data_IF_922812706810
#
_entry.id   IF_922812706810
#
_cell.length_a   1.000
_cell.length_b   1.000
_cell.length_c   1.000
_cell.angle_alpha   90.00
_cell.angle_beta   90.00
_cell.angle_gamma   90.00
#
_symmetry.space_group_name_H-M   'P 1'
#
loop_
_entity.id
_entity.type
_entity.pdbx_description
1 polymer ?
#
# COMPACT_ATOMS: atom_id res chain seq x y z
N UNK A 1 10.95 -3.82 -6.33
CA UNK A 1 10.95 -4.10 -7.89
C UNK A 1 10.38 -2.64 -8.21
N UNK A 2 8.90 -2.36 -7.29
CA UNK A 2 8.04 -1.11 -7.24
C UNK A 2 8.56 0.26 -6.34
N UNK A 3 9.33 0.21 -6.03
CA UNK A 3 10.57 0.87 -5.15
C UNK A 3 11.52 1.51 -5.80
N UNK A 4 12.03 0.83 -7.11
CA UNK A 4 13.32 1.22 -8.34
C UNK A 4 12.40 2.15 -9.06
N UNK A 5 11.38 2.18 -9.06
CA UNK A 5 11.17 3.30 -10.11
C UNK A 5 11.15 4.68 -9.43
N UNK A 6 11.50 5.50 -10.59
CA UNK A 6 11.72 6.91 -10.25
C UNK A 6 10.65 7.45 -9.58
N UNK A 7 11.11 8.17 -8.79
CA UNK A 7 9.96 9.32 -7.96
C UNK A 7 9.53 10.24 -8.76
N UNK A 8 8.17 10.33 -9.08
CA UNK A 8 7.94 11.93 -9.69
C UNK A 8 7.16 12.65 -8.36
N UNK A 9 7.87 13.33 -8.45
CA UNK A 9 8.03 14.52 -6.98
C UNK A 9 6.95 15.53 -7.90
N UNK A 10 5.65 15.59 -7.66
CA UNK A 10 4.57 16.63 -7.64
C UNK A 10 5.13 17.89 -7.16
N UNK A 11 4.88 19.15 -7.57
CA UNK A 11 5.71 20.75 -7.15
C UNK A 11 5.43 21.04 -5.60
N UNK A 12 5.19 20.30 -5.01
CA UNK A 12 4.72 21.09 -3.20
C UNK A 12 6.52 19.85 -3.09
N UNK A 13 7.00 19.04 -3.47
CA UNK A 13 8.53 18.00 -2.63
C UNK A 13 7.75 16.63 -2.26
N UNK A 14 6.39 15.85 -2.16
CA UNK A 14 5.79 14.95 -2.21
C UNK A 14 6.28 13.59 -3.17
N UNK A 15 6.86 13.12 -2.82
CA UNK A 15 7.13 11.73 -3.70
C UNK A 15 6.31 10.48 -3.82
N UNK A 16 5.39 11.00 -5.37
CA UNK A 16 4.03 9.25 -5.52
C UNK A 16 5.18 8.18 -5.75
N UNK A 17 5.00 7.40 -4.73
CA UNK A 17 5.72 6.26 -4.87
C UNK A 17 4.75 5.00 -5.41
N UNK A 18 5.37 4.30 -6.55
CA UNK A 18 5.07 3.04 -6.74
C UNK A 18 4.34 2.00 -5.56
N UNK A 19 4.94 1.82 -4.08
CA UNK A 19 5.22 0.91 -3.77
C UNK A 19 3.48 0.99 -2.62
N UNK A 20 2.34 2.04 -2.56
CA UNK A 20 1.12 1.76 -2.08
C UNK A 20 0.20 0.68 -3.41
N UNK A 21 0.48 0.93 -4.46
CA UNK A 21 0.44 -0.07 -5.03
C UNK A 21 0.49 -1.71 -5.51
N UNK A 22 1.93 -1.34 -4.59
CA UNK A 22 2.30 -2.50 -4.52
C UNK A 22 1.86 -3.44 -3.48
N UNK A 23 1.04 -3.01 -2.14
CA UNK A 23 0.56 -2.93 -1.01
C UNK A 23 -0.84 -3.85 -1.49
N UNK A 24 -1.30 -3.22 -2.20
CA UNK A 24 -3.01 -3.14 -2.87
C UNK A 24 -3.13 -4.45 -3.55
N UNK A 25 -2.11 -4.70 -4.41
CA UNK A 25 -2.40 -5.61 -5.27
C UNK A 25 -1.50 -6.83 -4.10
N UNK A 26 -0.73 -6.88 -3.64
CA UNK A 26 -0.59 -8.14 -2.32
C UNK A 26 -1.72 -8.45 -2.26
N UNK A 27 -2.71 -7.69 -1.33
CA UNK A 27 -4.11 -8.02 -0.84
C UNK A 27 -5.06 -8.52 -2.08
N UNK A 28 -5.32 -7.60 -3.19
CA UNK A 28 -6.20 -8.05 -4.51
C UNK A 28 -5.76 -9.06 -4.83
N UNK A 29 -4.78 -9.35 -5.24
CA UNK A 29 -4.34 -10.85 -5.83
C UNK A 29 -4.08 -12.12 -4.99
N UNK A 30 -3.32 -11.69 -3.94
CA UNK A 30 -3.01 -12.67 -3.34
C UNK A 30 -3.44 -13.02 -1.93
N UNK A 31 -4.75 -12.36 -1.35
CA UNK A 31 -5.62 -12.50 -0.51
C UNK A 31 -5.11 -11.95 0.65
N UNK A 32 -6.21 -12.20 2.01
CA UNK A 32 -5.97 -11.58 3.08
C UNK A 32 -4.63 -11.68 3.80
N UNK A 33 -4.32 -13.40 4.21
CA UNK A 33 -2.98 -13.94 4.75
C UNK A 33 -1.38 -13.45 3.81
N UNK A 34 -2.08 -14.12 2.79
CA UNK A 34 -0.75 -14.37 1.87
C UNK A 34 -0.61 -12.88 1.19
N UNK A 35 -1.25 -11.94 1.01
CA UNK A 35 -0.93 -10.89 1.08
C UNK A 35 -0.29 -9.60 2.08
N UNK A 36 -1.03 -10.17 3.56
CA UNK A 36 -0.37 -9.35 4.37
C UNK A 36 1.16 -9.81 4.80
N UNK A 37 1.49 -11.03 4.55
CA UNK A 37 2.74 -11.93 4.85
C UNK A 37 3.65 -11.29 3.54
N UNK A 38 3.15 -11.34 2.30
CA UNK A 38 4.23 -10.93 1.35
C UNK A 38 4.78 -9.70 1.28
N UNK A 39 3.59 -8.15 2.23
CA UNK A 39 3.91 -7.22 2.59
C UNK A 39 4.82 -7.28 3.80
N UNK A 40 4.17 -7.91 5.00
CA UNK A 40 5.64 -8.12 6.19
C UNK A 40 6.99 -8.73 5.44
N UNK A 41 7.07 -9.60 4.76
CA UNK A 41 8.28 -10.29 4.40
C UNK A 41 8.77 -8.53 3.82
N UNK A 42 7.82 -8.04 2.59
CA UNK A 42 8.90 -6.87 2.11
C UNK A 42 9.19 -5.60 3.46
N UNK A 43 8.64 -5.70 4.15
CA UNK A 43 8.96 -4.78 5.35
C UNK A 43 10.50 -5.23 6.12
N UNK A 44 10.43 -6.90 6.53
CA UNK A 44 11.69 -7.28 7.03
C UNK A 44 12.84 -6.97 6.07
N UNK A 45 12.80 -7.12 4.71
CA UNK A 45 14.01 -7.28 3.80
C UNK A 45 14.06 -6.23 4.31
N UNK A 46 13.67 -4.53 4.26
CA UNK A 46 13.72 -2.95 3.91
C UNK A 46 14.60 -3.50 5.55
N UNK A 47 14.04 -3.85 6.68
CA UNK A 47 14.55 -4.03 8.01
C UNK A 47 16.38 -4.56 7.55
N UNK A 48 16.83 -5.59 7.03
CA UNK A 48 17.73 -5.98 7.10
C UNK A 48 18.54 -5.20 6.02
N UNK A 49 18.03 -4.11 5.74
CA UNK A 49 19.16 -3.32 4.62
C UNK A 49 19.13 -3.00 3.33
N UNK A 50 18.12 -3.98 2.94
CA UNK A 50 17.92 -3.63 1.36
C UNK A 50 17.15 -2.88 0.79
N UNK A 51 17.57 -1.89 -0.24
CA UNK A 51 17.18 -0.71 -0.41
C UNK A 51 16.23 -0.96 -1.42
N UNK A 52 14.91 -1.14 -0.58
CA UNK A 52 13.36 -1.58 -1.54
C UNK A 52 12.67 -0.05 -1.49
N UNK A 53 13.28 0.83 -0.64
CA UNK A 53 12.15 1.37 -0.29
C UNK A 53 12.65 2.91 -1.37
N UNK A 54 11.76 3.68 -1.91
CA UNK A 54 11.57 5.24 -2.87
C UNK A 54 12.95 5.93 -2.04
N UNK A 55 14.15 5.55 -3.70
CA UNK A 55 15.56 6.54 -3.13
C UNK A 55 16.10 5.76 -2.76
N UNK A 56 16.10 4.63 -3.01
CA UNK A 56 17.42 3.08 -2.97
C UNK A 56 17.82 3.09 -1.17
N UNK A 57 16.12 3.86 -0.42
CA UNK A 57 16.44 3.93 1.37
C UNK A 57 16.22 2.32 1.48
N UNK A 58 16.85 1.66 2.75
CA UNK A 58 16.72 0.55 3.80
C UNK A 58 17.35 0.71 4.76
N UNK A 59 17.62 -0.37 5.65
CA UNK A 59 17.88 -0.43 6.76
C UNK A 59 16.99 0.12 8.09
N UNK A 60 17.61 -0.53 9.30
CA UNK A 60 16.88 0.25 10.70
C UNK A 60 16.61 1.33 10.45
N UNK A 61 17.66 2.31 9.99
CA UNK A 61 17.55 4.23 10.01
C UNK A 61 15.82 4.28 9.48
N UNK A 62 15.51 3.47 8.37
CA UNK A 62 14.20 3.96 8.03
C UNK A 62 12.98 3.84 8.96
N UNK A 63 12.72 2.90 9.87
CA UNK A 63 11.84 3.03 11.06
C UNK A 63 11.91 4.27 12.10
N UNK A 64 13.08 5.18 11.97
CA UNK A 64 13.37 6.59 12.53
C UNK A 64 12.81 7.87 11.80
N UNK A 65 11.84 7.34 10.81
CA UNK A 65 11.95 8.34 9.68
C UNK A 65 10.43 8.73 9.82
N UNK A 66 9.79 9.32 8.74
CA UNK A 66 8.43 10.37 9.32
C UNK A 66 7.32 9.29 8.82
N UNK A 67 8.27 7.90 7.89
CA UNK A 67 7.49 7.50 6.79
C UNK A 67 6.89 5.66 7.87
N UNK A 68 7.50 6.09 8.81
CA UNK A 68 7.54 4.84 9.73
C UNK A 68 6.16 3.89 9.77
N UNK A 69 5.08 5.18 9.68
CA UNK A 69 3.55 4.70 10.25
C UNK A 69 3.43 3.71 8.99
N UNK A 70 3.43 4.73 7.72
CA UNK A 70 3.38 4.02 6.73
C UNK A 70 3.83 2.18 6.14
N UNK A 71 5.06 2.47 6.83
CA UNK A 71 5.90 0.88 6.81
C UNK A 71 5.06 -0.08 7.59
N UNK A 72 4.57 0.18 8.94
CA UNK A 72 4.05 -0.44 9.79
C UNK A 72 2.73 -1.09 9.30
N UNK A 73 2.18 0.16 8.55
CA UNK A 73 0.97 -0.28 7.80
C UNK A 73 0.31 -0.90 6.77
N UNK A 74 2.07 -1.16 6.06
CA UNK A 74 1.51 -1.89 4.97
C UNK A 74 1.41 -3.08 5.25
N UNK A 75 1.68 -4.00 6.05
CA UNK A 75 1.13 -5.48 6.44
C UNK A 75 -0.41 -5.92 6.45
N UNK A 76 -0.76 -4.51 7.04
CA UNK A 76 -1.91 -4.70 7.70
C UNK A 76 -2.97 -4.29 6.58
N UNK A 77 -2.55 -2.98 5.48
CA UNK A 77 -3.56 -2.68 4.69
C UNK A 77 -3.57 -3.47 3.64
N UNK A 78 -2.51 -4.54 3.64
CA UNK A 78 -2.53 -5.31 2.38
C UNK A 78 -3.63 -6.92 2.96
N UNK A 79 -3.23 -7.18 4.05
CA UNK A 79 -4.33 -8.25 4.51
C UNK A 79 -5.53 -7.90 4.19
N UNK A 80 -6.15 -6.24 5.11
CA UNK A 80 -7.18 -5.79 5.03
C UNK A 80 -7.81 -5.74 3.46
N UNK A 81 -7.11 -5.35 3.15
CA UNK A 81 -7.55 -5.46 1.23
C UNK A 81 -7.55 -6.81 0.92
N UNK A 82 -6.86 -7.82 1.18
CA UNK A 82 -7.26 -8.96 0.55
C UNK A 82 -8.45 -9.59 1.65
N UNK A 83 -8.98 -9.09 2.83
CA UNK A 83 -10.10 -9.34 3.66
C UNK A 83 -11.12 -9.20 3.40
N UNK A 84 -11.00 -8.08 2.79
CA UNK A 84 -12.92 -7.87 1.74
C UNK A 84 -12.80 -8.27 0.46
N UNK A 85 -11.30 -8.78 -0.19
CA UNK A 85 -11.43 -9.16 -1.45
C UNK A 85 -12.18 -10.72 -1.30
N UNK A 86 -11.74 -11.47 -0.30
CA UNK A 86 -12.02 -12.99 0.42
C UNK A 86 -13.63 -12.93 0.76
N UNK A 87 -14.03 -11.77 1.01
CA UNK A 87 -15.33 -11.69 1.66
C UNK A 87 -16.05 -11.18 0.63
N UNK A 88 -16.19 -9.97 -0.34
CA UNK A 88 -16.97 -9.67 -1.22
C UNK A 88 -16.75 -10.36 -2.82
N UNK A 89 -17.11 -11.82 -2.38
CA UNK A 89 -17.13 -12.65 -3.74
C UNK A 89 -17.96 -11.93 -4.50
N UNK A 90 -19.39 -11.41 -4.21
CA UNK A 90 -20.56 -11.18 -5.55
C UNK A 90 -20.02 -10.28 -6.34
N UNK A 91 -19.18 -9.27 -5.93
CA UNK A 91 -19.04 -8.05 -6.36
C UNK A 91 -18.04 -8.35 -7.93
N UNK A 92 -18.39 -7.64 -9.24
CA UNK A 92 -17.23 -7.91 -10.07
C UNK A 92 -15.66 -7.37 -10.02
N UNK A 93 -14.93 -8.43 -9.79
CA UNK A 93 -13.53 -8.39 -9.59
C UNK A 93 -12.83 -7.18 -9.09
N UNK A 94 -12.94 -6.48 -10.84
CA UNK A 94 -12.21 -4.99 -10.77
C UNK A 94 -12.42 -3.88 -9.62
N UNK A 95 -14.16 -3.62 -9.18
CA UNK A 95 -14.72 -3.28 -8.31
C UNK A 95 -14.72 -3.39 -6.76
N UNK A 96 -14.29 -4.59 -6.35
CA UNK A 96 -14.18 -5.17 -5.29
C UNK A 96 -12.43 -4.81 -5.07
N UNK A 97 -11.78 -5.10 -6.35
CA UNK A 97 -10.25 -5.15 -5.93
C UNK A 97 -9.86 -3.08 -5.66
N UNK A 98 -10.64 -2.45 -6.80
CA UNK A 98 -10.47 -1.18 -6.52
C UNK A 98 -11.38 -0.69 -4.86
N UNK A 99 -12.48 -1.18 -4.56
CA UNK A 99 -12.94 -0.62 -3.52
C UNK A 99 -11.91 -1.05 -2.08
N UNK A 100 -11.73 -2.46 -2.40
CA UNK A 100 -10.55 -3.04 -1.11
C UNK A 100 -9.35 -2.04 -1.39
N UNK A 101 -8.70 -1.86 -2.36
CA UNK A 101 -7.60 -0.90 -2.02
C UNK A 101 -7.84 0.23 -1.51
N UNK A 102 -8.73 0.65 -1.66
CA UNK A 102 -9.11 1.97 -1.33
C UNK A 102 -9.37 2.02 0.53
N UNK A 103 -9.96 0.76 0.91
CA UNK A 103 -10.37 0.77 2.23
C UNK A 103 -8.91 0.28 3.10
N UNK A 104 -8.02 -0.25 2.83
CA UNK A 104 -7.17 -1.15 2.92
C UNK A 104 -5.85 -0.70 2.57
N UNK A 105 -5.99 -0.33 1.47
CA UNK A 105 -4.69 0.14 0.83
C UNK A 105 -4.83 1.88 1.03
N UNK A 106 -5.54 2.49 1.08
CA UNK A 106 -5.34 3.99 1.50
C UNK A 106 -5.91 4.32 2.94
N UNK A 107 -6.99 3.80 3.78
CA UNK A 107 -7.56 4.33 4.90
C UNK A 107 -6.61 3.65 5.66
N UNK A 108 -6.38 2.44 6.03
CA UNK A 108 -5.81 1.61 6.83
C UNK A 108 -4.40 2.02 7.00
N UNK A 109 -3.97 2.25 5.76
CA UNK A 109 -2.18 2.45 5.72
C UNK A 109 -2.33 4.23 6.13
N UNK A 110 -3.21 4.76 5.74
CA UNK A 110 -2.95 6.32 6.07
C UNK A 110 -2.87 6.57 7.54
N UNK A 111 -4.12 5.63 8.16
CA UNK A 111 -4.14 5.90 9.54
C UNK A 111 -2.93 5.43 9.99
N UNK A 112 -1.99 4.67 10.31
CA UNK A 112 -1.16 4.20 10.62
C UNK A 112 0.10 5.21 10.39
N UNK A 113 0.20 5.84 8.88
CA UNK A 113 0.93 6.65 8.26
C UNK A 113 1.20 8.19 9.19
N UNK A 114 -0.53 8.53 9.28
CA UNK A 114 -0.54 9.69 10.27
C UNK A 114 -0.14 9.57 11.95
N UNK A 115 -0.62 8.54 11.94
CA UNK A 115 -0.10 7.89 13.63
C UNK A 115 1.29 8.27 14.18
N UNK A 116 2.39 7.63 12.83
CA UNK A 116 3.59 7.57 12.80
C UNK A 116 4.18 8.93 12.71
N UNK A 117 3.66 9.76 11.40
CA UNK A 117 4.30 11.23 11.47
C UNK A 117 3.84 12.39 13.06
N UNK A 118 2.81 11.82 13.75
CA UNK A 118 2.37 12.90 15.05
C UNK A 118 3.34 12.10 15.72
N UNK A 119 4.35 11.15 15.68
CA UNK A 119 5.12 10.69 16.50
C UNK A 119 6.38 10.93 16.45
N UNK A 120 6.83 11.58 15.18
CA UNK A 120 7.78 11.05 14.98
C UNK A 120 8.26 12.69 14.46
N UNK A 121 6.92 14.04 14.03
CA UNK A 121 7.40 14.85 13.59
C UNK A 121 6.47 15.89 14.65
N UNK A 122 6.54 15.35 15.98
CA UNK A 122 5.67 16.03 16.99
C UNK A 122 4.61 16.80 16.41
N UNK A 123 3.69 16.61 15.57
CA UNK A 123 2.79 17.05 15.02
C UNK A 123 1.31 17.17 15.62
N UNK A 124 0.26 18.08 15.46
CA UNK A 124 -0.89 17.44 15.54
C UNK A 124 -1.83 16.86 14.82
N UNK A 125 -2.63 16.06 14.83
CA UNK A 125 -3.94 15.02 14.08
C UNK A 125 -4.01 16.01 12.57
N UNK A 126 -4.44 17.49 13.07
CA UNK A 126 -5.02 17.91 12.17
C UNK A 126 -3.82 17.82 11.02
N UNK A 127 -1.98 18.64 11.43
CA UNK A 127 -1.21 18.91 10.34
C UNK A 127 -0.71 17.50 9.62
N UNK A 128 -1.23 16.53 10.58
CA UNK A 128 -0.35 15.14 10.21
C UNK A 128 -1.32 14.53 8.66
N UNK A 129 -2.24 15.01 9.19
CA UNK A 129 -3.57 14.34 8.04
C UNK A 129 -3.19 15.53 6.45
N UNK A 130 -3.10 17.02 7.36
CA UNK A 130 -3.16 18.05 6.20
C UNK A 130 -2.09 17.56 5.10
N UNK A 131 -0.66 16.87 5.54
CA UNK A 131 0.56 16.59 4.81
C UNK A 131 0.43 14.96 4.58
N UNK A 132 -0.75 14.23 4.82
CA UNK A 132 -1.25 12.90 3.88
C UNK A 132 -2.17 13.33 2.33
N UNK A 133 -2.52 14.68 2.66
CA UNK A 133 -4.06 15.24 1.80
C UNK A 133 -3.34 15.07 0.41
N UNK A 134 -1.57 15.26 0.86
CA UNK A 134 -1.37 15.38 -1.36
C UNK A 134 -1.13 13.91 -1.69
N UNK A 135 -0.96 12.72 -1.13
CA UNK A 135 -0.82 11.07 -1.44
C UNK A 135 -2.14 10.95 -2.15
N UNK A 136 -3.36 11.51 -1.75
CA UNK A 136 -4.89 11.07 -1.90
C UNK A 136 -5.21 10.80 -3.69
N UNK A 137 -4.47 11.99 -4.29
CA UNK A 137 -5.49 11.86 -5.79
C UNK A 137 -4.15 10.52 -6.92
N UNK A 138 -2.63 10.44 -6.39
CA UNK A 138 -2.17 9.69 -6.57
C UNK A 138 -2.35 8.39 -6.69
N UNK A 139 -2.94 8.18 -4.83
CA UNK A 139 -3.26 6.83 -4.51
C UNK A 139 -4.99 6.17 -4.54
N UNK A 140 -5.08 7.26 -5.20
CA UNK A 140 -6.78 7.08 -5.59
C UNK A 140 -6.66 6.52 -7.12
N UNK A 141 -5.72 7.05 -7.69
CA UNK A 141 -5.38 6.45 -9.26
C UNK A 141 -4.59 5.15 -9.26
N UNK A 142 -3.83 4.71 -8.35
CA UNK A 142 -3.54 3.23 -7.94
C UNK A 142 -4.36 2.36 -7.50
N UNK A 143 -5.51 2.60 -7.11
CA UNK A 143 -6.22 1.65 -6.22
C UNK A 143 -7.16 1.34 -7.25
N UNK A 144 -7.74 2.01 -8.32
CA UNK A 144 -7.98 1.86 -9.81
C UNK A 144 -7.30 1.25 -10.46
N UNK A 145 -6.31 1.43 -10.49
CA UNK A 145 -5.17 0.59 -11.35
C UNK A 145 -5.18 -0.85 -10.84
N UNK A 146 -5.00 -0.61 -9.26
CA UNK A 146 -5.27 -2.22 -8.99
C UNK A 146 -6.81 -3.87 -9.18
N UNK A 147 -7.89 -2.34 -9.60
CA UNK A 147 -9.04 -3.16 -9.95
C UNK A 147 -8.54 -3.34 -11.14
N UNK A 148 -8.07 -2.89 -12.10
CA UNK A 148 -8.00 -3.55 -13.61
C UNK A 148 -6.71 -4.33 -13.66
N UNK A 149 -6.06 -4.26 -13.20
CA UNK A 149 -4.94 -5.37 -12.96
C UNK A 149 -5.51 -6.83 -12.53
N UNK A 150 -6.25 -6.53 -11.52
CA UNK A 150 -6.40 -7.78 -10.74
C UNK A 150 -7.89 -8.20 -11.56
N UNK A 151 -8.68 -7.53 -12.11
CA UNK A 151 -9.22 -7.81 -13.37
C UNK A 151 -9.14 -8.72 -14.52
N UNK A 152 -8.04 -7.88 -15.13
CA UNK A 152 -7.40 -8.54 -16.01
C UNK A 152 -6.73 -9.84 -15.76
N UNK A 153 -6.28 -9.76 -14.80
CA UNK A 153 -5.55 -11.30 -14.03
C UNK A 153 -6.47 -12.07 -13.70
N UNK A 154 -7.52 -11.85 -13.44
CA UNK A 154 -8.28 -12.57 -12.98
C UNK A 154 -9.58 -13.49 -14.89
N UNK A 155 -9.09 -12.42 -15.42
CA UNK A 155 -10.01 -12.90 -16.60
C UNK A 155 -8.65 -13.70 -17.35
N UNK A 156 -7.40 -13.25 -17.87
CA UNK A 156 -6.25 -13.80 -18.47
C UNK A 156 -6.02 -15.60 -17.56
N UNK A 157 -5.60 -15.05 -16.71
CA UNK A 157 -5.28 -16.56 -14.94
C UNK A 157 -5.74 -16.97 -14.09
N UNK A 158 -7.00 -17.17 -14.04
CA UNK A 158 -7.97 -17.49 -12.97
C UNK A 158 -7.19 -17.92 -11.50
N UNK A 159 -6.66 -18.69 -12.01
CA UNK A 159 -5.80 -19.55 -11.00
C UNK A 159 -4.73 -18.80 -10.25
N UNK A 160 -4.25 -17.38 -10.50
CA UNK A 160 -3.23 -16.35 -10.14
C UNK A 160 -3.97 -15.80 -9.04
N UNK A 161 -5.17 -15.32 -9.28
CA UNK A 161 -5.78 -14.68 -8.18
C UNK A 161 -6.46 -15.45 -7.13
N UNK A 162 -5.63 -15.50 -5.91
CA UNK A 162 -5.57 -16.37 -5.15
C UNK A 162 -6.83 -15.39 -4.23
N UNK A 163 -6.99 -14.47 -4.02
CA UNK A 163 -8.61 -13.82 -3.16
C UNK A 163 -9.55 -14.63 -3.68
N UNK A 164 -10.23 -15.05 -5.09
CA UNK A 164 -11.12 -15.65 -5.53
C UNK A 164 -11.27 -16.72 -5.22
N UNK A 165 -9.51 -17.71 -5.31
CA UNK A 165 -9.44 -19.26 -5.35
C UNK A 165 -10.73 -19.75 -4.12
#
# INVERSE_FOLDING_TARGET
ALGLIPKFTLGFGVPITAQSLGVMLCGTVLGAWRGGLAALLFVALVALGLPLLAGGRGGLGVFASPTVGFLVGFPIGAFVTGFIMDQWRSAPVGLAAGVSAVLGGILVVYAFGIFGMMMTLNKSLLEATLLVQAFIPGDLIKAVLAGFITSGLAKARPASVLSRS
#
